data_IF_188607181859
#
_entry.id   IF_188607181859
#
_cell.length_a   1.000
_cell.length_b   1.000
_cell.length_c   1.000
_cell.angle_alpha   90.00
_cell.angle_beta   90.00
_cell.angle_gamma   90.00
#
_symmetry.space_group_name_H-M   'P 1'
#
loop_
_entity.id
_entity.type
_entity.pdbx_description
1 polymer ?
#
# COMPACT_ATOMS: atom_id res chain seq x y z
N UNK A 1 -23.34 11.98 -18.70
CA UNK A 1 -24.53 11.26 -17.64
C UNK A 1 -25.75 11.55 -17.89
N UNK A 2 -26.69 10.31 -17.47
CA UNK A 2 -28.11 10.98 -17.38
C UNK A 2 -28.47 11.53 -15.61
N UNK A 3 -28.49 12.44 -15.65
CA UNK A 3 -29.22 13.07 -13.97
C UNK A 3 -30.64 12.48 -14.06
N UNK A 4 -31.13 11.43 -12.77
CA UNK A 4 -32.23 11.38 -13.08
C UNK A 4 -33.31 12.90 -11.73
N UNK A 5 -33.99 13.30 -12.90
CA UNK A 5 -34.78 14.32 -11.77
C UNK A 5 -36.00 13.95 -10.71
N UNK A 6 -36.56 14.35 -9.86
CA UNK A 6 -37.04 13.35 -8.35
C UNK A 6 -37.91 13.01 -8.90
N UNK A 7 -38.63 11.59 -8.96
CA UNK A 7 -39.34 11.02 -7.89
C UNK A 7 -39.11 10.22 -6.72
N UNK A 8 -39.49 11.58 -5.59
CA UNK A 8 -39.21 10.53 -4.65
C UNK A 8 -38.10 9.85 -4.10
N UNK A 9 -37.00 10.65 -4.04
CA UNK A 9 -35.71 9.85 -3.71
C UNK A 9 -35.98 9.76 -2.32
N UNK A 10 -35.55 8.08 -1.90
CA UNK A 10 -35.34 7.39 -0.77
C UNK A 10 -33.99 8.32 -0.19
N UNK A 11 -34.26 9.16 1.05
CA UNK A 11 -32.36 9.42 1.65
C UNK A 11 -31.17 9.03 1.65
N UNK A 12 -31.38 7.82 1.40
CA UNK A 12 -30.35 6.66 0.97
C UNK A 12 -29.94 6.65 -0.58
N UNK A 13 -28.85 7.48 -0.54
CA UNK A 13 -27.48 7.29 -1.83
C UNK A 13 -27.53 5.83 -1.56
N UNK A 14 -27.57 4.72 -2.53
CA UNK A 14 -26.51 3.24 -3.19
C UNK A 14 -25.33 3.97 -3.08
N UNK A 15 -24.59 3.77 -2.52
CA UNK A 15 -23.21 4.16 -2.00
C UNK A 15 -22.14 2.93 -2.80
N UNK A 16 -21.03 3.24 -3.14
CA UNK A 16 -20.64 2.08 -3.71
C UNK A 16 -19.41 1.80 -2.32
N UNK A 17 -19.35 0.22 -2.41
CA UNK A 17 -18.73 -0.23 -1.36
C UNK A 17 -17.41 0.57 -1.44
N UNK A 18 -17.09 1.17 -0.39
CA UNK A 18 -15.76 2.10 0.05
C UNK A 18 -14.60 1.39 1.18
N UNK A 19 -13.84 0.56 0.86
CA UNK A 19 -12.63 0.31 1.77
C UNK A 19 -12.19 1.59 2.23
N UNK A 20 -11.48 1.89 3.38
CA UNK A 20 -10.03 2.27 3.61
C UNK A 20 -9.20 2.24 3.38
N UNK A 21 -8.22 2.93 3.17
CA UNK A 21 -6.81 2.92 2.77
C UNK A 21 -5.99 1.22 3.65
N UNK A 22 -5.54 0.27 2.49
CA UNK A 22 -5.36 -0.85 2.82
C UNK A 22 -3.89 -0.76 3.08
N UNK A 23 -2.82 -0.13 2.07
CA UNK A 23 -1.74 0.08 1.71
C UNK A 23 -0.71 0.87 3.40
N UNK A 24 -1.58 1.39 3.82
CA UNK A 24 -1.14 2.02 5.00
C UNK A 24 -0.33 1.05 6.19
N UNK A 25 -0.08 0.24 6.46
CA UNK A 25 0.61 -0.90 6.97
C UNK A 25 1.85 -1.56 6.97
N UNK A 26 1.71 -0.98 5.30
CA UNK A 26 3.05 -1.99 4.70
C UNK A 26 3.68 -0.44 4.07
N UNK A 27 3.56 0.65 4.29
CA UNK A 27 4.21 1.92 4.23
C UNK A 27 5.01 2.68 5.32
N UNK A 28 6.07 3.78 4.66
CA UNK A 28 6.45 4.42 6.14
C UNK A 28 6.49 5.56 5.27
N UNK A 29 7.00 6.81 6.19
CA UNK A 29 7.20 8.38 6.00
C UNK A 29 8.42 8.57 6.16
N UNK A 30 9.55 7.31 6.31
CA UNK A 30 10.46 7.95 6.65
C UNK A 30 11.83 8.44 5.65
N UNK A 31 10.96 9.49 5.23
CA UNK A 31 12.16 10.68 4.16
C UNK A 31 12.65 11.66 4.39
N UNK A 32 13.18 12.25 4.05
CA UNK A 32 13.09 13.87 3.78
C UNK A 32 13.05 14.41 2.55
N UNK A 33 12.30 15.40 2.55
CA UNK A 33 12.24 16.42 1.13
C UNK A 33 13.37 16.91 1.15
N UNK A 34 13.96 16.78 -0.32
CA UNK A 34 15.36 17.72 -0.82
C UNK A 34 14.45 18.52 -2.02
N UNK A 35 14.33 20.13 -1.96
CA UNK A 35 13.61 20.53 -2.70
C UNK A 35 12.20 20.11 -3.07
N UNK A 36 12.11 20.32 -4.44
CA UNK A 36 10.38 20.85 -5.30
C UNK A 36 9.95 19.41 -5.34
N UNK A 37 10.65 18.19 -5.56
CA UNK A 37 10.40 16.64 -6.18
C UNK A 37 10.89 15.53 -5.97
N UNK A 38 12.04 16.27 -5.29
CA UNK A 38 12.92 14.59 -4.65
C UNK A 38 12.65 14.12 -3.17
N UNK A 39 12.83 12.97 -3.37
CA UNK A 39 12.86 12.94 -1.96
C UNK A 39 14.11 12.08 -1.99
N UNK A 40 15.56 12.12 -0.56
CA UNK A 40 16.61 11.49 -0.87
C UNK A 40 16.77 10.34 0.75
N UNK A 41 17.54 9.01 0.51
CA UNK A 41 17.65 8.36 1.36
C UNK A 41 18.45 8.08 1.49
N UNK A 42 19.67 8.45 2.86
CA UNK A 42 21.00 8.23 2.84
C UNK A 42 21.10 6.49 3.28
N UNK A 43 21.61 5.86 2.80
CA UNK A 43 22.31 4.68 2.40
C UNK A 43 23.79 4.60 3.28
N UNK A 44 23.81 4.55 4.21
CA UNK A 44 26.14 3.71 5.12
C UNK A 44 26.09 2.26 4.74
N UNK A 45 26.92 2.15 4.16
CA UNK A 45 27.33 0.61 3.84
C UNK A 45 28.36 0.04 4.76
N UNK A 46 28.27 -1.13 5.76
CA UNK A 46 29.42 -1.23 6.39
C UNK A 46 30.39 -2.11 5.58
N UNK A 47 31.54 -2.03 6.15
CA UNK A 47 32.78 -2.72 6.45
C UNK A 47 32.39 -4.35 6.36
N UNK A 48 33.73 -5.29 6.01
CA UNK A 48 33.44 -6.44 6.33
C UNK A 48 34.55 -6.69 7.69
N UNK A 49 34.23 -7.77 7.87
CA UNK A 49 35.17 -8.29 9.27
C UNK A 49 36.83 -8.95 8.82
N UNK A 50 37.56 -8.39 9.74
CA UNK A 50 38.78 -8.94 9.50
C UNK A 50 39.42 -9.45 10.81
N UNK A 51 40.10 -10.63 10.58
CA UNK A 51 41.12 -11.20 11.14
C UNK A 51 42.00 -10.42 11.93
N UNK A 52 41.85 -10.27 13.66
CA UNK A 52 42.76 -9.42 14.24
C UNK A 52 43.91 -10.16 14.32
N UNK A 53 45.11 -8.90 14.12
CA UNK A 53 46.30 -9.23 14.17
C UNK A 53 46.41 -9.09 15.71
N UNK A 54 47.48 -9.80 16.21
CA UNK A 54 47.90 -9.47 17.87
C UNK A 54 49.58 -8.98 18.28
N UNK A 55 50.43 -9.44 16.34
CA UNK A 55 51.16 -8.35 16.20
C UNK A 55 50.97 -7.78 15.28
N UNK A 56 52.31 -6.65 15.26
CA UNK A 56 52.43 -5.91 14.13
C UNK A 56 51.46 -4.93 13.92
N UNK A 57 51.75 -3.66 12.82
CA UNK A 57 51.02 -2.80 12.26
C UNK A 57 49.67 -3.12 12.01
N UNK A 58 48.64 -2.32 11.59
CA UNK A 58 47.12 -2.47 11.17
C UNK A 58 47.00 -3.84 11.68
N UNK A 59 46.78 -3.74 13.07
CA UNK A 59 46.27 -5.16 14.03
C UNK A 59 44.68 -5.19 13.53
N UNK A 60 44.01 -4.24 12.92
CA UNK A 60 42.40 -4.38 12.49
C UNK A 60 42.32 -4.52 11.13
N UNK A 61 43.43 -4.95 10.33
CA UNK A 61 43.42 -4.92 8.84
C UNK A 61 43.64 -3.46 8.48
N UNK A 62 43.55 -3.17 7.30
CA UNK A 62 43.90 -1.85 6.45
C UNK A 62 42.00 -1.19 6.37
N UNK A 63 42.41 -0.10 7.07
CA UNK A 63 40.92 0.86 7.75
C UNK A 63 40.52 1.21 5.59
N UNK A 64 39.38 1.22 5.31
CA UNK A 64 38.61 1.70 3.90
C UNK A 64 37.86 2.36 4.54
N UNK A 65 37.76 3.41 4.02
CA UNK A 65 36.98 4.76 4.22
C UNK A 65 35.12 4.42 3.88
N UNK A 66 34.31 4.26 5.05
CA UNK A 66 33.27 4.28 4.24
C UNK A 66 32.36 5.42 3.69
N UNK A 67 32.09 4.95 2.49
CA UNK A 67 31.09 5.65 1.35
C UNK A 67 30.11 5.75 1.77
N UNK A 68 29.53 6.88 1.27
CA UNK A 68 27.95 6.94 1.35
C UNK A 68 27.27 6.67 0.05
N UNK A 69 26.25 6.19 0.22
CA UNK A 69 25.22 5.63 -1.38
C UNK A 69 24.05 6.51 -1.19
N UNK A 70 23.33 7.28 -1.98
CA UNK A 70 22.33 8.05 -1.89
C UNK A 70 21.35 7.70 -3.15
N UNK A 71 20.07 7.12 -2.20
CA UNK A 71 19.54 6.53 -3.25
C UNK A 71 17.93 8.33 -3.66
N UNK A 72 18.45 8.59 -4.72
CA UNK A 72 17.32 9.68 -5.44
C UNK A 72 16.51 9.29 -6.22
N UNK A 73 15.12 9.63 -5.07
CA UNK A 73 13.66 9.21 -5.85
C UNK A 73 12.84 10.74 -6.34
N UNK A 74 12.47 10.60 -7.39
CA UNK A 74 11.48 11.95 -7.87
C UNK A 74 10.32 11.52 -8.11
N UNK A 75 9.14 12.34 -7.07
CA UNK A 75 7.91 12.31 -7.27
C UNK A 75 7.35 12.05 -8.65
N UNK A 76 6.43 11.88 -9.23
CA UNK A 76 5.92 11.11 -10.76
C UNK A 76 4.68 11.46 -10.76
N UNK A 77 3.87 10.93 -9.65
CA UNK A 77 2.08 11.52 -9.71
C UNK A 77 1.70 12.48 -9.13
N UNK A 78 1.16 13.10 -10.00
CA UNK A 78 0.39 14.56 -9.86
C UNK A 78 -0.93 14.35 -10.36
N UNK A 79 -2.28 13.92 -9.51
CA UNK A 79 -3.30 13.44 -10.37
C UNK A 79 -4.51 14.26 -9.72
N UNK A 80 -5.36 15.05 -10.49
CA UNK A 80 -6.48 15.40 -10.07
C UNK A 80 -7.61 15.59 -10.22
N UNK A 81 -8.95 15.68 -10.02
CA UNK A 81 -10.08 15.27 -10.40
C UNK A 81 -10.99 16.88 -9.74
N UNK A 82 -12.57 16.94 -11.08
CA UNK A 82 -13.18 18.28 -11.06
C UNK A 82 -14.41 17.41 -11.53
N UNK A 83 -15.15 18.18 -10.57
CA UNK A 83 -16.71 17.86 -10.81
C UNK A 83 -17.92 18.74 -10.61
N UNK A 84 -19.04 19.26 -11.08
CA UNK A 84 -19.59 20.53 -10.83
C UNK A 84 -21.05 19.90 -10.36
N UNK A 85 -21.75 20.23 -9.77
CA UNK A 85 -22.95 20.27 -9.19
C UNK A 85 -23.95 21.50 -9.64
N UNK A 86 -24.85 21.56 -10.42
CA UNK A 86 -25.77 22.35 -11.06
C UNK A 86 -26.42 23.08 -9.60
N UNK A 87 -27.09 24.30 -9.65
CA UNK A 87 -27.65 24.47 -8.62
C UNK A 87 -29.09 23.91 -8.38
N UNK A 88 -29.77 23.56 -9.39
CA UNK A 88 -30.87 23.09 -10.05
C UNK A 88 -31.04 21.62 -8.95
N UNK A 89 -29.70 21.08 -9.80
CA UNK A 89 -29.41 19.64 -9.08
C UNK A 89 -29.53 19.58 -7.52
N UNK A 90 -28.66 20.34 -6.82
CA UNK A 90 -28.49 20.61 -5.56
C UNK A 90 -29.93 20.78 -5.07
N UNK A 91 -30.92 21.75 -4.96
CA UNK A 91 -32.06 21.99 -4.36
C UNK A 91 -33.22 21.16 -4.87
N UNK A 92 -33.22 20.27 -6.03
CA UNK A 92 -33.90 19.18 -6.31
C UNK A 92 -33.92 17.88 -5.74
N UNK A 93 -32.80 17.31 -5.02
CA UNK A 93 -31.98 16.31 -4.61
C UNK A 93 -32.04 16.44 -3.21
N UNK A 94 -32.73 17.49 -2.23
CA UNK A 94 -32.71 18.10 -1.25
C UNK A 94 -31.14 17.29 -0.04
N UNK A 95 -30.57 17.82 -0.51
CA UNK A 95 -29.30 17.65 0.12
C UNK A 95 -28.65 16.79 0.23
N UNK A 96 -29.04 15.41 -0.88
CA UNK A 96 -28.37 14.25 -0.99
C UNK A 96 -26.67 14.47 -2.31
N UNK A 97 -27.07 15.73 -3.16
CA UNK A 97 -25.94 15.90 -3.72
C UNK A 97 -25.09 17.22 -3.17
N UNK A 98 -25.14 16.97 -1.70
CA UNK A 98 -24.20 17.81 -0.98
C UNK A 98 -22.65 18.10 -1.41
N UNK A 99 -22.10 18.86 -1.91
CA UNK A 99 -20.45 18.78 -2.08
C UNK A 99 -19.43 18.48 -1.49
N UNK A 100 -19.79 18.60 0.05
CA UNK A 100 -18.76 17.84 0.98
C UNK A 100 -18.95 16.40 0.67
N UNK A 101 -20.25 15.85 1.37
CA UNK A 101 -20.67 14.50 0.98
C UNK A 101 -20.35 13.87 -0.38
N UNK A 102 -20.43 14.14 -1.79
CA UNK A 102 -19.82 14.31 -3.16
C UNK A 102 -18.35 14.33 -3.02
N UNK A 103 -17.25 14.83 -2.37
CA UNK A 103 -15.80 14.85 -2.44
C UNK A 103 -15.61 13.91 -1.38
N UNK A 104 -16.53 13.03 -0.43
CA UNK A 104 -15.58 12.37 0.81
C UNK A 104 -16.06 11.06 -0.25
N UNK A 105 -17.11 11.05 -0.96
CA UNK A 105 -17.57 9.57 -1.91
C UNK A 105 -16.17 9.55 -3.11
N UNK A 106 -16.10 10.93 -3.80
CA UNK A 106 -15.03 10.53 -4.73
C UNK A 106 -13.47 10.43 -3.86
N UNK A 107 -13.22 10.59 -2.56
CA UNK A 107 -11.95 10.58 -2.01
C UNK A 107 -12.14 8.97 -1.71
N UNK A 108 -13.33 8.48 -0.98
CA UNK A 108 -13.30 6.84 -0.93
C UNK A 108 -13.55 5.85 -1.86
N UNK A 109 -14.04 6.27 -3.05
CA UNK A 109 -14.23 5.63 -4.00
C UNK A 109 -13.32 5.47 -5.35
N UNK A 110 -12.82 6.40 -4.91
CA UNK A 110 -11.26 7.40 -6.27
C UNK A 110 -10.04 7.27 -6.02
N UNK A 111 -10.15 7.99 -5.08
CA UNK A 111 -8.29 8.84 -4.95
C UNK A 111 -7.61 7.16 -3.97
N UNK A 112 -8.63 7.16 -2.76
CA UNK A 112 -7.84 6.04 -1.93
C UNK A 112 -7.30 4.70 -2.71
N UNK A 113 -8.71 4.12 -3.72
CA UNK A 113 -8.23 2.76 -4.85
C UNK A 113 -6.58 3.20 -5.65
N UNK A 114 -7.16 4.22 -6.30
CA UNK A 114 -5.75 4.74 -7.23
C UNK A 114 -4.70 4.88 -6.47
N UNK A 115 -4.19 5.35 -5.42
CA UNK A 115 -3.26 5.75 -4.52
C UNK A 115 -2.64 3.94 -3.89
N UNK A 116 -3.99 3.12 -3.24
CA UNK A 116 -3.55 1.51 -3.08
C UNK A 116 -2.99 0.73 -4.09
N UNK A 117 -3.44 1.32 -5.45
CA UNK A 117 -3.41 0.59 -6.38
C UNK A 117 -1.66 0.63 -6.93
N UNK A 118 -1.80 1.80 -6.50
CA UNK A 118 -0.12 2.48 -7.61
C UNK A 118 1.29 1.74 -6.18
N UNK A 119 0.69 2.04 -4.53
CA UNK A 119 1.68 1.94 -3.64
C UNK A 119 1.84 0.40 -3.90
N UNK A 120 1.03 -0.97 -4.40
CA UNK A 120 0.95 -2.15 -3.96
C UNK A 120 1.45 -2.72 -5.83
N UNK A 121 1.07 -1.79 -6.56
CA UNK A 121 2.34 -2.22 -8.13
C UNK A 121 3.39 -1.94 -7.81
N UNK A 122 4.29 -1.00 -7.12
CA UNK A 122 5.34 -0.33 -6.74
C UNK A 122 6.31 -1.09 -5.67
N UNK A 123 5.60 -1.67 -4.65
CA UNK A 123 5.92 -2.88 -3.78
C UNK A 123 6.12 -4.08 -4.54
N UNK A 124 5.46 -4.30 -5.77
CA UNK A 124 5.68 -5.71 -6.24
C UNK A 124 6.47 -5.55 -7.10
N UNK A 125 6.54 -4.29 -7.62
CA UNK A 125 7.90 -3.72 -9.04
C UNK A 125 9.04 -3.68 -8.52
N UNK A 126 9.12 -3.33 -7.18
CA UNK A 126 10.36 -3.06 -6.14
C UNK A 126 11.14 -4.47 -5.50
N UNK A 127 10.32 -5.22 -5.52
CA UNK A 127 10.68 -6.82 -4.81
C UNK A 127 11.94 -7.22 -5.04
N UNK A 128 12.91 -7.66 -4.47
CA UNK A 128 14.16 -8.38 -4.78
C UNK A 128 13.71 -9.57 -5.51
N UNK A 129 14.19 -10.46 -6.70
CA UNK A 129 14.04 -11.35 -7.50
C UNK A 129 14.28 -12.35 -6.99
N UNK A 130 14.78 -12.46 -5.36
CA UNK A 130 14.81 -14.02 -5.39
C UNK A 130 14.10 -13.85 -3.72
N UNK A 131 12.80 -12.92 -3.69
CA UNK A 131 11.91 -12.89 -2.90
C UNK A 131 10.28 -13.55 -3.73
N UNK A 132 10.64 -13.38 -5.61
CA UNK A 132 9.49 -13.33 -5.91
C UNK A 132 9.56 -14.89 -6.52
N UNK A 133 8.47 -15.61 -5.54
CA UNK A 133 8.00 -16.68 -5.80
C UNK A 133 6.96 -16.78 -6.93
N UNK A 134 6.72 -17.85 -7.80
CA UNK A 134 5.68 -17.92 -8.60
C UNK A 134 5.23 -19.52 -8.91
N UNK A 135 4.25 -19.77 -8.74
CA UNK A 135 3.83 -20.95 -8.60
C UNK A 135 2.10 -21.60 -8.37
N UNK A 136 1.76 -22.41 -8.40
CA UNK A 136 0.10 -22.38 -8.47
C UNK A 136 -0.53 -22.52 -7.08
N UNK A 137 -0.86 -22.21 -6.51
CA UNK A 137 -1.64 -21.93 -5.36
C UNK A 137 -2.72 -23.15 -5.04
N UNK A 138 -2.98 -24.18 -4.41
CA UNK A 138 -3.89 -25.05 -4.03
C UNK A 138 -4.40 -25.09 -2.85
N UNK A 139 -5.32 -25.63 -2.24
CA UNK A 139 -5.91 -25.95 -0.79
C UNK A 139 -5.07 -26.88 -0.39
N UNK A 140 -3.64 -27.13 -0.45
CA UNK A 140 -3.02 -28.17 -0.01
C UNK A 140 -1.37 -27.41 0.46
N UNK A 141 -1.01 -26.30 -0.36
CA UNK A 141 0.13 -26.16 -0.09
C UNK A 141 0.35 -24.17 0.13
N UNK A 142 -1.17 -23.90 0.19
CA UNK A 142 -1.41 -22.10 0.79
C UNK A 142 -0.65 -21.77 1.31
N UNK A 143 -0.99 -22.72 2.79
CA UNK A 143 -0.13 -22.61 4.21
C UNK A 143 1.58 -22.37 3.97
N UNK A 144 2.03 -23.67 3.41
CA UNK A 144 3.40 -24.16 3.01
C UNK A 144 3.64 -22.43 2.89
N UNK A 145 3.84 -22.00 1.51
CA UNK A 145 3.66 -21.19 0.73
C UNK A 145 4.21 -19.88 1.58
N UNK A 146 2.56 -19.67 2.31
CA UNK A 146 2.95 -18.32 3.50
C UNK A 146 4.22 -18.19 4.30
N UNK A 147 4.63 -20.07 4.85
CA UNK A 147 5.43 -19.95 5.92
C UNK A 147 7.32 -20.04 4.81
N UNK A 148 7.53 -20.49 3.56
CA UNK A 148 8.03 -20.26 2.58
C UNK A 148 8.71 -18.41 2.83
N UNK A 149 7.59 -18.02 2.60
CA UNK A 149 7.96 -16.51 2.57
C UNK A 149 8.53 -15.61 3.46
N UNK A 150 7.61 -16.67 4.66
CA UNK A 150 8.58 -15.78 6.16
C UNK A 150 9.85 -16.59 6.47
N UNK A 151 10.62 -17.91 6.19
CA UNK A 151 11.50 -18.38 5.76
C UNK A 151 12.44 -17.55 5.16
N UNK A 152 12.28 -16.75 4.10
CA UNK A 152 12.68 -15.91 3.29
C UNK A 152 12.87 -14.81 3.79
N UNK A 153 12.07 -14.12 4.41
CA UNK A 153 12.23 -12.67 4.77
C UNK A 153 13.07 -12.98 6.91
N UNK A 154 13.48 -13.72 7.12
CA UNK A 154 13.88 -14.24 8.48
C UNK A 154 15.37 -14.38 7.75
N UNK A 155 15.65 -15.29 6.99
CA UNK A 155 16.90 -15.29 6.75
C UNK A 155 17.82 -14.17 5.72
N UNK A 156 16.87 -13.22 5.37
CA UNK A 156 17.64 -11.94 5.09
C UNK A 156 17.47 -10.74 6.14
N UNK A 157 17.48 -10.97 7.36
CA UNK A 157 17.27 -10.49 8.45
C UNK A 157 16.10 -9.40 9.02
N UNK A 158 14.74 -9.62 8.04
CA UNK A 158 14.14 -8.60 8.08
C UNK A 158 13.13 -8.83 9.40
N UNK A 159 13.00 -7.76 10.05
CA UNK A 159 12.30 -8.02 12.04
C UNK A 159 11.18 -8.78 11.78
N UNK A 160 10.47 -9.66 12.20
CA UNK A 160 9.27 -10.82 12.24
C UNK A 160 8.13 -9.86 12.95
N UNK A 161 8.21 -8.58 13.51
CA UNK A 161 7.35 -7.69 14.00
C UNK A 161 7.05 -6.84 12.75
N UNK A 162 5.52 -6.24 12.53
CA UNK A 162 5.27 -5.70 12.18
C UNK A 162 5.58 -5.81 10.16
N UNK A 163 5.72 -6.96 10.16
CA UNK A 163 5.51 -8.11 8.78
C UNK A 163 3.75 -7.73 8.70
N UNK A 164 3.14 -7.50 7.05
CA UNK A 164 1.62 -7.56 7.28
C UNK A 164 1.65 -8.40 5.89
N UNK A 165 0.41 -9.35 5.69
CA UNK A 165 0.11 -10.07 4.70
C UNK A 165 -0.85 -10.09 4.40
N UNK A 166 -0.68 -9.16 2.61
CA UNK A 166 -1.92 -8.95 2.06
C UNK A 166 -2.23 -9.95 1.41
N UNK A 167 -3.45 -10.58 1.00
CA UNK A 167 -4.05 -11.43 0.36
C UNK A 167 -5.17 -11.29 -0.68
N UNK A 168 -4.71 -11.87 -1.51
CA UNK A 168 -6.19 -11.82 -2.56
C UNK A 168 -7.29 -13.00 -2.00
N UNK A 169 -8.64 -12.05 -2.67
CA UNK A 169 -9.61 -13.31 -1.78
C UNK A 169 -10.11 -14.41 -2.63
N UNK A 170 -9.35 -14.77 -3.66
CA UNK A 170 -8.71 -16.27 -4.32
C UNK A 170 -8.04 -16.70 -3.17
N UNK A 171 -6.68 -16.61 -2.87
CA UNK A 171 -6.11 -17.50 -2.12
C UNK A 171 -6.25 -17.28 -0.72
N UNK A 172 -7.30 -16.37 -0.51
CA UNK A 172 -7.84 -16.66 1.48
C UNK A 172 -9.18 -17.51 1.35
N UNK A 173 -9.36 -17.89 0.28
CA UNK A 173 -10.70 -19.16 0.24
C UNK A 173 -9.92 -20.37 0.40
N UNK A 174 -8.79 -20.25 -0.42
CA UNK A 174 -8.00 -21.97 -0.35
C UNK A 174 -6.96 -21.50 1.27
N UNK A 175 -6.78 -20.52 1.68
CA UNK A 175 -6.03 -21.10 2.96
C UNK A 175 -6.95 -21.30 3.66
N UNK A 176 -8.37 -21.08 3.63
CA UNK A 176 -9.48 -21.40 4.27
C UNK A 176 -9.63 -22.65 4.58
N UNK A 177 -9.52 -23.26 3.17
CA UNK A 177 -9.65 -24.76 2.98
C UNK A 177 -8.59 -25.50 2.67
N UNK A 178 -7.28 -24.92 3.16
CA UNK A 178 -6.19 -26.12 3.80
C UNK A 178 -6.42 -26.49 5.33
N UNK A 179 -6.56 -28.15 5.31
CA UNK A 179 -6.23 -28.93 6.52
C UNK A 179 -5.15 -28.69 7.08
N UNK A 180 -4.12 -28.30 6.54
CA UNK A 180 -2.86 -27.84 7.82
C UNK A 180 -2.63 -26.34 8.52
N UNK A 181 -3.72 -25.46 7.51
CA UNK A 181 -4.20 -24.77 8.39
C UNK A 181 -5.57 -24.60 9.53
N UNK A 182 -6.36 -25.62 9.37
CA UNK A 182 -7.55 -25.59 9.93
C UNK A 182 -6.82 -26.32 10.84
N UNK A 183 -5.68 -27.00 11.10
CA UNK A 183 -5.49 -28.25 12.13
C UNK A 183 -4.59 -26.87 13.19
N UNK A 184 -3.71 -25.93 12.45
CA UNK A 184 -2.76 -25.37 13.45
C UNK A 184 -3.09 -24.19 13.97
N UNK A 185 -4.81 -23.73 13.38
CA UNK A 185 -5.67 -22.31 13.56
C UNK A 185 -5.95 -22.25 14.97
N UNK A 186 -5.10 -21.35 15.83
CA UNK A 186 -5.61 -20.86 16.91
C UNK A 186 -6.36 -19.34 16.52
N UNK A 187 -7.89 -19.97 15.79
CA UNK A 187 -8.55 -18.50 15.42
C UNK A 187 -9.12 -18.23 16.62
N UNK A 188 -8.29 -17.07 17.11
CA UNK A 188 -8.75 -15.83 17.93
C UNK A 188 -9.05 -14.37 17.07
N UNK A 189 -10.21 -14.92 16.34
CA UNK A 189 -11.11 -13.65 16.12
C UNK A 189 -11.12 -12.32 16.51
N UNK A 190 -9.85 -11.38 16.90
CA UNK A 190 -9.99 -10.10 17.13
C UNK A 190 -9.72 -9.50 15.89
N UNK A 191 -11.41 -9.28 15.41
CA UNK A 191 -11.01 -8.21 14.28
C UNK A 191 -10.49 -6.92 14.76
N UNK A 192 -8.82 -6.96 14.40
CA UNK A 192 -9.03 -5.52 14.65
C UNK A 192 -9.13 -4.23 14.15
N UNK A 193 -9.43 -3.20 14.45
CA UNK A 193 -9.76 -2.11 13.75
C UNK A 193 -8.33 -2.05 12.56
N UNK A 194 -8.89 -1.48 11.01
CA UNK A 194 -8.12 -1.23 9.67
C UNK A 194 -8.15 -2.31 9.16
N UNK A 195 -9.70 -3.18 8.76
CA UNK A 195 -9.32 -4.21 7.79
C UNK A 195 -8.75 -5.59 7.69
N UNK A 196 -7.79 -5.88 8.83
CA UNK A 196 -7.36 -7.30 9.35
C UNK A 196 -8.61 -8.09 9.39
N UNK A 197 -8.29 -9.01 9.03
CA UNK A 197 -9.40 -10.66 9.05
C UNK A 197 -8.61 -11.87 9.62
N UNK A 198 -7.99 -11.50 10.80
CA UNK A 198 -7.06 -12.73 11.52
C UNK A 198 -5.51 -12.06 11.51
N UNK A 199 -5.19 -13.26 11.98
CA UNK A 199 -3.75 -13.67 11.94
C UNK A 199 -3.22 -15.14 11.25
N UNK A 200 -1.98 -15.19 10.52
CA UNK A 200 -1.71 -15.93 9.90
C UNK A 200 -0.18 -16.30 10.71
N UNK A 201 0.43 -16.96 11.28
CA UNK A 201 1.39 -17.40 12.14
C UNK A 201 2.13 -16.10 12.48
N UNK A 202 1.30 -15.56 13.34
CA UNK A 202 1.57 -14.43 13.61
C UNK A 202 1.71 -13.21 12.77
N UNK A 203 1.12 -13.36 11.32
CA UNK A 203 1.20 -12.12 10.45
C UNK A 203 -0.10 -12.00 10.55
N UNK A 204 -0.42 -10.46 11.02
CA UNK A 204 -1.53 -9.46 10.55
C UNK A 204 -2.25 -9.60 8.94
N UNK A 205 -3.42 -10.47 9.00
CA UNK A 205 -3.85 -10.77 7.18
C UNK A 205 -4.88 -9.29 6.63
N UNK A 206 -4.11 -8.84 6.05
CA UNK A 206 -5.65 -8.17 4.82
C UNK A 206 -5.95 -8.42 4.20
N UNK A 207 -7.30 -8.63 3.95
CA UNK A 207 -7.80 -8.70 2.85
C UNK A 207 -7.79 -7.89 1.65
N UNK A 208 -7.56 -8.01 0.34
CA UNK A 208 -6.92 -6.72 -0.17
C UNK A 208 -7.93 -7.63 -1.88
N UNK A 209 -8.43 -6.78 -2.17
CA UNK A 209 -9.46 -6.66 -3.38
C UNK A 209 -8.47 -7.02 -4.83
N UNK A 210 -8.95 -7.64 -5.29
CA UNK A 210 -8.14 -8.58 -6.33
C UNK A 210 -7.57 -7.46 -7.59
N UNK A 211 -9.00 -5.71 -7.45
CA UNK A 211 -9.25 -4.85 -8.05
C UNK A 211 -7.83 -4.00 -8.04
N UNK A 212 -7.15 -3.70 -6.89
CA UNK A 212 -6.07 -3.26 -5.69
C UNK A 212 -4.73 -3.96 -6.25
N UNK A 213 -4.80 -5.37 -6.43
CA UNK A 213 -3.37 -6.12 -6.21
C UNK A 213 -3.22 -6.19 -7.57
N UNK A 214 -1.79 -5.94 -8.29
CA UNK A 214 -1.26 -6.16 -9.58
C UNK A 214 -1.57 -7.64 -9.96
N UNK A 215 -1.96 -7.99 -11.63
CA UNK A 215 -2.31 -8.84 -12.00
C UNK A 215 -1.21 -9.88 -11.59
N UNK A 216 -1.89 -11.28 -11.30
CA UNK A 216 -1.64 -12.59 -11.48
C UNK A 216 -0.26 -12.63 -9.86
N UNK A 217 -0.65 -11.35 -9.12
CA UNK A 217 -0.09 -11.43 -7.26
C UNK A 217 -1.29 -12.19 -6.63
N UNK A 218 -0.88 -13.00 -5.98
CA UNK A 218 -1.68 -13.90 -5.04
C UNK A 218 -2.02 -13.71 -3.66
N UNK A 219 -0.65 -13.32 -3.13
CA UNK A 219 -0.45 -12.66 -1.56
C UNK A 219 0.91 -12.03 -1.93
N UNK A 220 1.18 -10.94 -0.94
CA UNK A 220 2.38 -10.16 -0.52
C UNK A 220 2.33 -10.34 0.88
N UNK A 221 3.96 -10.24 1.37
CA UNK A 221 4.02 -10.14 3.02
C UNK A 221 5.10 -8.71 2.35
N UNK A 222 4.96 -7.97 3.14
CA UNK A 222 5.97 -6.84 3.38
C UNK A 222 5.93 -6.45 4.97
N UNK A 223 7.05 -5.31 4.67
CA UNK A 223 7.63 -4.47 5.94
C UNK A 223 7.60 -3.14 5.41
N UNK A 224 6.84 -2.88 6.67
CA UNK A 224 6.35 -1.34 6.30
C UNK A 224 8.26 -0.47 5.84
N UNK A 225 8.88 -0.62 6.90
CA UNK A 225 10.24 -0.28 6.56
C UNK A 225 10.93 -0.12 5.12
N UNK A 226 10.29 -0.79 4.20
CA UNK A 226 11.02 -0.98 2.99
C UNK A 226 10.34 -0.33 1.99
N UNK A 227 9.37 0.34 2.42
CA UNK A 227 8.35 1.17 0.97
C UNK A 227 7.90 2.54 1.85
N UNK A 228 8.61 3.39 1.53
CA UNK A 228 8.54 5.04 1.62
C UNK A 228 7.72 5.42 1.02
N UNK A 229 6.69 6.13 1.18
CA UNK A 229 5.12 7.29 0.44
C UNK A 229 5.14 8.29 0.97
N UNK A 230 5.64 9.25 -0.09
CA UNK A 230 5.29 10.10 0.19
C UNK A 230 4.17 11.03 -0.34
N UNK A 231 3.47 11.97 0.77
CA UNK A 231 2.45 12.79 0.18
C UNK A 231 2.53 14.23 -0.13
N UNK A 232 3.17 15.15 -1.25
CA UNK A 232 3.31 16.26 -1.07
C UNK A 232 2.25 17.64 -1.09
N UNK A 233 1.45 16.93 -1.52
CA UNK A 233 -0.07 18.08 -1.56
C UNK A 233 -1.51 17.17 -2.08
N UNK A 234 -1.81 17.55 -1.12
CA UNK A 234 -3.05 17.33 -1.06
C UNK A 234 -4.25 18.78 -0.83
N UNK A 235 -4.76 19.18 -1.69
CA UNK A 235 -5.46 19.90 -1.94
C UNK A 235 -6.92 20.26 -2.74
N UNK A 236 -8.06 20.43 -1.81
CA UNK A 236 -9.59 20.31 -1.88
C UNK A 236 -9.97 21.59 -2.15
N UNK A 237 -10.86 21.92 -2.86
CA UNK A 237 -11.44 22.85 -3.04
C UNK A 237 -13.04 22.83 -3.23
N UNK A 238 -13.89 23.83 -2.63
CA UNK A 238 -14.95 23.74 -3.39
C UNK A 238 -15.55 25.20 -3.36
N UNK A 239 -15.64 25.72 -5.00
CA UNK A 239 -16.26 26.66 -5.21
C UNK A 239 -17.45 27.04 -4.86
N UNK A 240 -17.92 28.17 -4.62
CA UNK A 240 -19.99 28.07 -5.23
C UNK A 240 -19.84 29.38 -5.56
N UNK A 241 -20.56 29.04 -6.90
CA UNK A 241 -21.43 30.25 -7.96
C UNK A 241 -19.86 30.89 -8.75
N UNK A 242 -18.68 29.51 -9.35
CA UNK A 242 -17.69 30.03 -9.95
C UNK A 242 -17.79 30.92 -11.55
N UNK A 243 -17.33 31.89 -11.51
CA UNK A 243 -17.92 32.10 -13.22
C UNK A 243 -17.81 31.46 -14.34
N UNK A 244 -19.71 31.22 -15.05
CA UNK A 244 -19.44 30.01 -15.47
C UNK A 244 -20.33 29.23 -15.09
N UNK A 245 -20.27 28.78 -13.80
CA UNK A 245 -21.33 27.65 -13.55
C UNK A 245 -22.22 28.42 -12.34
N UNK A 246 -23.47 27.89 -12.52
CA UNK A 246 -24.52 28.16 -11.60
C UNK A 246 -24.87 26.53 -10.80
N UNK A 247 -23.72 26.84 -9.52
CA UNK A 247 -23.79 25.80 -8.59
C UNK A 247 -22.96 25.68 -8.24
N UNK A 248 -22.31 24.42 -7.97
CA UNK A 248 -21.00 24.18 -7.51
C UNK A 248 -19.56 23.40 -7.94
N UNK A 249 -18.64 24.21 -7.66
CA UNK A 249 -17.35 23.09 -8.89
C UNK A 249 -16.73 22.77 -7.38
N UNK A 250 -16.27 21.70 -7.85
CA UNK A 250 -15.62 20.76 -6.59
C UNK A 250 -13.80 20.10 -7.19
N UNK A 251 -12.79 20.65 -6.71
CA UNK A 251 -11.62 20.22 -7.28
C UNK A 251 -10.69 19.85 -6.42
N UNK A 252 -10.11 18.80 -6.90
CA UNK A 252 -9.14 18.03 -6.32
C UNK A 252 -7.51 18.02 -6.76
N UNK A 253 -6.36 17.93 -6.10
CA UNK A 253 -4.87 17.61 -6.49
C UNK A 253 -4.27 17.23 -5.50
N UNK A 254 -3.37 15.81 -5.76
CA UNK A 254 -3.07 14.76 -5.14
C UNK A 254 -1.54 14.59 -6.04
N UNK A 255 -0.44 15.17 -4.60
CA UNK A 255 0.48 14.83 -5.23
C UNK A 255 1.28 13.87 -4.32
N UNK A 256 1.29 12.21 -5.01
CA UNK A 256 2.32 11.51 -4.07
C UNK A 256 2.46 10.58 -4.56
N UNK A 257 4.11 9.74 -4.18
CA UNK A 257 4.51 8.77 -4.50
C UNK A 257 4.80 7.56 -3.67
N UNK A 258 5.18 6.32 -4.26
CA UNK A 258 5.81 4.77 -3.32
C UNK A 258 6.93 4.87 -3.92
N UNK A 259 8.02 4.08 -3.29
CA UNK A 259 9.07 3.81 -3.63
C UNK A 259 9.75 2.74 -2.57
N UNK A 260 10.51 2.17 -2.76
CA UNK A 260 11.37 0.59 -2.60
C UNK A 260 12.58 0.99 -2.42
N UNK A 261 13.37 1.11 -1.08
CA UNK A 261 14.39 1.46 -0.76
C UNK A 261 15.37 0.01 -1.23
N UNK A 262 16.24 0.00 -1.52
CA UNK A 262 17.50 -0.66 -2.23
C UNK A 262 18.11 -1.47 -1.62
N UNK A 263 18.28 -1.54 -0.75
CA UNK A 263 19.06 -1.99 0.87
C UNK A 263 18.19 -2.72 1.63
N UNK A 264 16.27 -2.38 1.47
CA UNK A 264 15.43 -2.93 2.07
C UNK A 264 14.53 -3.79 0.99
N UNK A 265 14.42 -3.78 0.22
CA UNK A 265 13.54 -4.34 -1.09
C UNK A 265 13.56 -5.82 -0.88
N UNK A 266 14.54 -6.42 -0.06
CA UNK A 266 14.45 -7.81 0.78
C UNK A 266 13.34 -8.00 1.48
N UNK A 267 12.51 -7.10 2.12
CA UNK A 267 11.61 -7.04 3.23
C UNK A 267 10.20 -7.23 2.34
N UNK A 268 10.18 -7.46 1.13
CA UNK A 268 8.80 -7.53 0.93
C UNK A 268 8.80 -9.15 -0.13
N UNK A 269 7.91 -9.77 0.21
CA UNK A 269 7.98 -11.01 -0.59
C UNK A 269 6.41 -10.92 -1.09
N UNK A 270 6.81 -11.83 -2.86
CA UNK A 270 5.47 -11.62 -3.49
C UNK A 270 5.22 -13.16 -4.05
N UNK A 271 4.27 -13.67 -4.12
CA UNK A 271 3.87 -14.76 -4.44
C UNK A 271 3.25 -14.58 -5.77
N UNK A 272 3.24 -14.92 -7.21
CA UNK A 272 3.00 -15.05 -8.44
C UNK A 272 2.15 -16.27 -8.91
N UNK A 273 0.73 -15.66 -9.45
CA UNK A 273 0.18 -17.12 -9.75
C UNK A 273 0.97 -17.38 -11.29
N UNK A 274 1.02 -18.79 -11.62
CA UNK A 274 1.92 -19.29 -12.71
C UNK A 274 0.96 -19.72 -13.54
#
# INVERSE_FOLDING_TARGET
>A
MAVNYAAKFDEKVDERFAKEALSTGIINQDFDFLGVDTVKVYSIPTTGMNDYKTSGQNRYGDAEELGNAVQTMTMKKDRSFTFTIDKKSEQDTNGTMEAGKALARQLSEVVIPEVDTYRFATIVAGADTDHIATGSVTKTNAYELVLDGQVKLTDAFVPTAGRILHVSPKFYKLIKLDPTFVKNSDLGQEITINGQVGMIDGLPVVLTPTSRLPQNVEFIIAHPVATPSPIKLEDYKIHDNPPGINGKLVEGRIRYDAFVLDNKKKAIYVHKSA
#
